data_IF_865067238757
#
_entry.id   IF_865067238757
#
_cell.length_a   1.000
_cell.length_b   1.000
_cell.length_c   1.000
_cell.angle_alpha   90.00
_cell.angle_beta   90.00
_cell.angle_gamma   90.00
#
_symmetry.space_group_name_H-M   'P 1'
#
loop_
_entity.id
_entity.type
_entity.pdbx_description
1 polymer ?
#
# COMPACT_ATOMS: atom_id res chain seq x y z
N UNK A 1 15.08 -3.23 12.75
CA UNK A 1 13.58 -3.06 12.25
C UNK A 1 13.83 -2.23 10.97
N UNK A 2 14.53 -2.45 9.67
CA UNK A 2 14.44 -1.81 8.82
C UNK A 2 12.70 -1.07 8.23
N UNK A 3 12.87 -0.08 8.39
CA UNK A 3 11.53 0.66 7.51
C UNK A 3 12.18 0.94 6.45
N UNK A 4 11.73 0.66 4.99
CA UNK A 4 11.83 1.24 3.92
C UNK A 4 10.92 2.09 3.83
N UNK A 5 11.18 3.36 3.10
CA UNK A 5 10.26 4.50 2.02
C UNK A 5 9.99 3.98 0.79
N UNK A 6 9.07 3.58 0.84
CA UNK A 6 8.63 2.71 -0.75
C UNK A 6 7.94 3.42 -1.81
N UNK A 7 8.50 3.92 -3.54
CA UNK A 7 7.66 3.70 -4.14
C UNK A 7 6.59 2.89 -4.71
N UNK A 8 5.23 3.04 -4.64
CA UNK A 8 4.52 2.08 -5.40
C UNK A 8 5.21 1.36 -7.11
N UNK A 9 5.61 0.52 -6.42
CA UNK A 9 6.29 -0.24 -8.26
C UNK A 9 5.16 -0.88 -8.54
N UNK A 10 4.67 -0.76 -9.34
CA UNK A 10 3.45 -1.64 -10.53
C UNK A 10 4.03 -3.17 -10.87
N UNK A 11 4.20 -4.16 -9.90
CA UNK A 11 4.07 -5.21 -10.57
C UNK A 11 3.43 -6.39 -10.38
N UNK A 12 3.25 -6.61 -11.97
CA UNK A 12 2.18 -8.04 -11.93
C UNK A 12 1.81 -9.24 -10.70
N UNK A 13 0.71 -9.50 -10.58
CA UNK A 13 0.53 -10.31 -9.22
C UNK A 13 1.14 -11.67 -9.96
N UNK A 14 1.00 -11.73 -10.90
CA UNK A 14 1.48 -13.46 -11.65
C UNK A 14 3.05 -12.94 -11.22
N UNK A 15 3.63 -12.25 -11.50
CA UNK A 15 5.17 -12.38 -11.44
C UNK A 15 5.76 -12.26 -9.89
N UNK A 16 4.61 -11.98 -8.99
CA UNK A 16 5.31 -12.41 -7.48
C UNK A 16 4.99 -13.41 -7.07
N UNK A 17 3.70 -14.27 -7.77
CA UNK A 17 3.63 -15.73 -7.26
C UNK A 17 4.58 -16.63 -7.92
N UNK A 18 4.94 -16.34 -9.27
CA UNK A 18 5.87 -16.75 -9.79
C UNK A 18 7.72 -17.03 -9.24
N UNK A 19 7.89 -16.19 -7.92
CA UNK A 19 9.20 -15.83 -7.54
C UNK A 19 9.35 -15.63 -6.25
N UNK A 20 8.06 -16.98 -5.70
CA UNK A 20 8.55 -17.64 -4.37
C UNK A 20 8.59 -16.23 -3.24
N UNK A 21 8.34 -14.90 -3.34
CA UNK A 21 8.51 -13.82 -3.06
C UNK A 21 7.46 -12.95 -1.92
N UNK A 22 6.15 -13.61 -2.16
CA UNK A 22 5.14 -13.20 -1.85
C UNK A 22 4.78 -12.43 -0.42
N UNK A 23 5.35 -13.07 0.38
CA UNK A 23 5.61 -12.37 1.56
C UNK A 23 6.58 -10.93 1.50
N UNK A 24 7.28 -10.93 0.66
CA UNK A 24 7.91 -9.24 0.83
C UNK A 24 6.75 -8.50 -0.01
N UNK A 25 6.34 -8.86 -1.57
CA UNK A 25 5.77 -8.34 -2.66
C UNK A 25 4.91 -7.37 -2.11
N UNK A 26 4.42 -6.08 -2.69
CA UNK A 26 3.28 -5.28 -2.85
C UNK A 26 2.68 -5.16 -3.61
N UNK A 27 1.47 -5.87 -3.48
CA UNK A 27 -0.04 -6.04 -4.55
C UNK A 27 -0.20 -4.94 -4.73
N UNK A 28 -1.10 -4.29 -5.05
CA UNK A 28 -1.43 -3.11 -5.92
C UNK A 28 -2.31 -3.25 -7.36
N UNK A 29 -3.91 -3.05 -7.03
CA UNK A 29 -4.56 -3.48 -8.54
C UNK A 29 -4.35 -2.22 -9.56
N UNK A 30 -4.55 -1.36 -8.63
CA UNK A 30 -4.90 0.51 -9.03
C UNK A 30 -3.94 1.28 -8.93
N UNK A 31 -3.66 2.20 -9.66
CA UNK A 31 -3.06 3.69 -8.98
C UNK A 31 -3.15 4.21 -7.60
N UNK A 32 -2.90 4.45 -6.86
CA UNK A 32 -3.33 5.51 -5.84
C UNK A 32 -3.86 7.01 -6.45
N UNK A 33 -5.36 7.22 -5.61
CA UNK A 33 -5.95 8.18 -6.42
C UNK A 33 -5.30 9.54 -6.12
N UNK A 34 -4.29 9.88 -5.43
CA UNK A 34 -3.08 11.27 -4.74
C UNK A 34 -2.16 11.07 -4.99
N UNK A 35 -0.95 11.92 -5.83
CA UNK A 35 0.11 11.35 -7.08
C UNK A 35 1.07 12.31 -5.41
N UNK A 36 0.84 12.77 -4.17
CA UNK A 36 1.84 13.16 -3.06
C UNK A 36 1.18 11.45 -1.91
N UNK A 37 1.07 10.33 -2.51
CA UNK A 37 0.63 9.73 -1.42
C UNK A 37 2.14 8.99 -1.18
N UNK A 38 2.33 9.05 -0.11
CA UNK A 38 3.72 7.83 0.67
C UNK A 38 3.45 7.14 1.49
N UNK A 39 4.27 5.86 1.26
CA UNK A 39 4.22 5.24 2.27
C UNK A 39 5.29 4.45 2.86
N UNK A 40 4.94 4.02 4.20
CA UNK A 40 6.02 2.83 5.15
C UNK A 40 5.67 1.38 4.82
N UNK A 41 6.66 0.83 4.72
CA UNK A 41 6.61 -0.71 4.54
C UNK A 41 6.69 -1.36 6.02
N UNK A 42 6.15 -2.01 6.64
CA UNK A 42 6.26 -2.49 7.72
C UNK A 42 6.12 -3.84 7.53
N UNK A 43 7.12 -4.53 7.76
CA UNK A 43 7.12 -6.32 8.09
C UNK A 43 5.71 -6.42 8.40
N UNK A 44 5.25 -7.36 7.68
CA UNK A 44 3.81 -8.56 7.56
C UNK A 44 2.63 -7.60 7.49
N UNK A 45 2.81 -6.58 6.36
CA UNK A 45 1.97 -5.63 5.59
C UNK A 45 1.49 -4.85 6.31
N UNK A 46 2.00 -4.46 7.69
CA UNK A 46 1.49 -3.24 8.44
C UNK A 46 2.08 -1.76 7.61
N UNK A 47 1.34 -1.11 7.28
CA UNK A 47 1.20 0.14 6.28
C UNK A 47 1.15 1.28 7.01
N UNK A 48 2.00 2.76 7.03
CA UNK A 48 1.35 3.91 7.33
C UNK A 48 1.44 4.87 5.82
N UNK A 49 0.26 5.10 5.34
CA UNK A 49 -0.33 6.24 4.58
C UNK A 49 0.28 7.39 5.12
N UNK A 50 0.71 8.44 4.12
CA UNK A 50 0.82 9.66 4.24
C UNK A 50 0.36 10.54 2.95
N UNK A 51 -0.54 11.13 3.29
CA UNK A 51 -1.09 12.53 2.08
C UNK A 51 -1.46 13.28 2.39
N UNK A 52 -0.46 14.95 2.33
CA UNK A 52 0.21 15.83 2.78
C UNK A 52 -1.69 16.84 2.62
N UNK A 53 -1.56 16.45 0.97
CA UNK A 53 -2.64 17.32 0.15
C UNK A 53 -4.17 17.09 1.22
N UNK A 54 -4.25 16.47 1.59
CA UNK A 54 -5.54 15.89 2.57
C UNK A 54 -5.47 15.82 4.05
N UNK A 55 -4.61 16.38 4.44
CA UNK A 55 -4.00 16.19 5.66
C UNK A 55 -4.42 15.27 6.49
N UNK A 56 -3.81 14.10 5.87
CA UNK A 56 -4.50 12.81 6.24
C UNK A 56 -3.23 12.04 6.72
N UNK A 57 -3.01 11.12 7.58
CA UNK A 57 -2.63 9.83 8.09
C UNK A 57 -2.90 8.49 8.29
N UNK A 58 -3.02 7.28 7.37
CA UNK A 58 -3.45 6.12 8.05
C UNK A 58 -2.64 4.99 8.07
N UNK A 59 -2.99 4.48 9.33
CA UNK A 59 -2.25 3.09 9.95
C UNK A 59 -2.76 2.49 9.79
N UNK A 60 -2.69 0.81 8.89
CA UNK A 60 -3.08 -0.05 8.82
C UNK A 60 -2.43 -1.47 9.62
N UNK A 61 -3.35 -1.56 10.88
CA UNK A 61 -3.19 -2.88 11.78
C UNK A 61 -3.42 -4.25 11.25
N UNK A 62 -3.58 -4.58 10.02
CA UNK A 62 -4.48 -5.39 9.71
C UNK A 62 -3.60 -6.89 9.66
N UNK A 63 -4.38 -8.18 9.16
CA UNK A 63 -3.28 -8.98 9.30
C UNK A 63 -2.30 -9.31 8.46
N UNK A 64 -1.54 -10.05 7.88
CA UNK A 64 -0.62 -10.21 7.03
C UNK A 64 -0.79 -11.13 6.03
N UNK A 65 -1.77 -10.81 5.45
CA UNK A 65 -2.41 -11.02 4.07
C UNK A 65 -1.45 -11.21 2.80
N UNK A 66 -0.96 -11.97 1.70
CA UNK A 66 -0.40 -12.01 0.94
C UNK A 66 -1.27 -11.21 0.35
N UNK A 67 -2.61 -11.46 -0.39
CA UNK A 67 -3.78 -11.08 -0.69
C UNK A 67 -4.23 -9.86 -0.73
N UNK A 68 -3.25 -9.02 0.15
CA UNK A 68 -3.74 -7.49 1.12
C UNK A 68 -3.10 -6.83 -0.73
N UNK A 69 -4.20 -5.83 -0.90
CA UNK A 69 -3.81 -5.06 -2.16
C UNK A 69 -3.99 -3.74 -1.41
N UNK A 70 -2.46 -3.04 -1.31
CA UNK A 70 -2.04 -2.00 -0.91
C UNK A 70 -3.13 -0.45 -1.31
N UNK A 71 -3.60 -0.69 -2.75
CA UNK A 71 -4.06 0.03 -3.13
C UNK A 71 -5.37 0.59 -2.16
N UNK A 72 -6.37 -0.55 -1.57
CA UNK A 72 -7.62 -0.54 -1.54
C UNK A 72 -7.92 0.23 -0.41
N UNK A 73 -7.23 0.49 0.88
CA UNK A 73 -7.48 1.49 1.63
C UNK A 73 -7.51 2.62 2.22
N UNK A 74 -6.15 3.20 1.03
CA UNK A 74 -6.10 4.79 1.04
C UNK A 74 -7.09 5.01 -0.35
N UNK A 75 -7.13 4.12 -1.17
CA UNK A 75 -7.88 4.74 -2.28
C UNK A 75 -9.99 4.98 -1.48
N UNK A 76 -10.16 4.00 -0.94
CA UNK A 76 -11.50 3.79 -0.17
C UNK A 76 -11.71 5.18 0.26
N UNK A 77 -10.79 5.58 1.18
CA UNK A 77 -10.83 6.56 2.33
C UNK A 77 -10.94 7.84 1.40
N UNK A 78 -9.66 8.30 0.49
CA UNK A 78 -9.95 9.48 -0.38
C UNK A 78 -10.65 9.40 -1.24
N UNK A 79 -11.72 8.40 -1.75
CA UNK A 79 -13.10 8.64 -2.68
C UNK A 79 -13.81 8.90 -1.82
N UNK A 80 -13.99 8.28 -0.46
CA UNK A 80 -15.35 8.93 0.69
C UNK A 80 -14.98 10.16 0.82
N UNK A 81 -14.14 10.48 0.74
CA UNK A 81 -13.43 12.53 1.06
C UNK A 81 -13.68 13.27 0.22
N UNK A 82 -13.71 12.59 -1.05
CA UNK A 82 -14.17 13.76 -2.62
C UNK A 82 -15.70 13.57 -2.90
N UNK A 83 -16.25 14.78 -1.73
CA UNK A 83 -17.81 15.05 -2.04
C UNK A 83 -18.29 15.23 -3.58
#
# INVERSE_FOLDING_TARGET
>A
MECKFGLAMNIRKEELMMKGLTMYANFHSEPYVADDLFFMDGIGKKRMYIIPSESLVILRTGDNSPEWDDSKLPNLILNALKK
#
